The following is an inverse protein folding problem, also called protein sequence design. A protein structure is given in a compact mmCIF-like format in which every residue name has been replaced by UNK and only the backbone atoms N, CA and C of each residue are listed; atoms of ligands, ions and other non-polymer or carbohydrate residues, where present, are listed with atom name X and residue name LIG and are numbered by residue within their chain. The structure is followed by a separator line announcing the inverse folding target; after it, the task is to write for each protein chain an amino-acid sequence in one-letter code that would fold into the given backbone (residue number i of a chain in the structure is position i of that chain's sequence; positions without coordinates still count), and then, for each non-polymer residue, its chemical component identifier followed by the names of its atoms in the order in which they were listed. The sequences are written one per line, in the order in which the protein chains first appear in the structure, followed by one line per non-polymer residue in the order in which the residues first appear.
data_IF_372685226744
#
_entry.id   IF_372685226744
#
_cell.length_a   1.000
_cell.length_b   1.000
_cell.length_c   1.000
_cell.angle_alpha   90.00
_cell.angle_beta   90.00
_cell.angle_gamma   90.00
#
_symmetry.space_group_name_H-M   'P 1'
#
loop_
_entity.id
_entity.type
_entity.pdbx_description
1 polymer ?
#
# COMPACT_ATOMS: atom_id res chain seq x y z
N UNK A 1 9.24 -13.86 -3.20
CA UNK A 1 9.51 -12.81 -2.23
C UNK A 1 8.42 -11.91 -2.27
N UNK A 2 8.15 -11.40 -3.82
CA UNK A 2 7.70 -10.05 -4.05
C UNK A 2 5.69 -10.28 -3.48
N UNK A 3 5.39 -11.74 -3.69
CA UNK A 3 4.22 -11.42 -3.00
C UNK A 3 3.84 -11.71 -1.43
N UNK A 4 5.33 -11.77 -0.42
CA UNK A 4 5.04 -11.03 0.71
C UNK A 4 5.28 -9.93 0.79
N UNK A 5 5.98 -9.00 0.25
CA UNK A 5 6.27 -7.50 0.44
C UNK A 5 5.26 -7.15 -0.06
N UNK A 6 4.41 -7.51 -1.00
CA UNK A 6 3.16 -6.85 -1.69
C UNK A 6 2.01 -6.83 -0.27
N UNK A 7 2.28 -8.17 0.66
CA UNK A 7 1.30 -8.47 1.97
C UNK A 7 2.03 -7.50 2.78
N UNK A 8 2.94 -7.10 2.85
CA UNK A 8 3.49 -6.29 3.76
C UNK A 8 3.07 -4.48 3.30
N UNK A 9 2.98 -4.27 2.17
CA UNK A 9 2.72 -3.09 1.82
C UNK A 9 1.01 -2.86 2.37
N UNK A 10 0.08 -3.95 2.16
CA UNK A 10 -1.22 -3.67 2.33
C UNK A 10 -1.15 -3.26 3.63
N UNK A 11 -0.53 -4.13 4.54
CA UNK A 11 -0.61 -4.20 6.07
C UNK A 11 -0.11 -2.87 6.57
N UNK A 12 0.97 -2.22 6.21
CA UNK A 12 1.07 -0.94 5.97
C UNK A 12 -0.21 0.38 6.01
N UNK A 13 -0.59 -0.36 4.89
CA UNK A 13 -1.43 0.52 4.55
C UNK A 13 -2.91 0.99 5.75
N UNK A 14 -3.42 -0.76 6.08
CA UNK A 14 -4.08 -0.98 6.93
C UNK A 14 -4.00 -0.42 8.30
N UNK A 15 -2.48 -0.80 8.47
CA UNK A 15 -2.22 0.09 10.28
C UNK A 15 -2.63 2.05 9.62
N UNK A 16 -1.55 2.28 9.00
CA UNK A 16 -1.86 3.74 8.47
C UNK A 16 -3.43 4.25 8.55
N UNK A 17 -3.93 3.23 8.17
CA UNK A 17 -5.33 4.20 8.28
C UNK A 17 -6.03 3.79 9.41
N UNK A 18 -5.53 2.69 10.27
CA UNK A 18 -6.28 2.50 11.52
C UNK A 18 -5.15 2.93 12.68
N UNK A 19 -4.87 1.90 13.15
CA UNK A 19 -3.96 2.50 14.55
C UNK A 19 -2.63 3.08 14.35
N UNK A 20 -1.70 3.53 13.07
CA UNK A 20 -0.78 4.20 12.77
C UNK A 20 -1.30 5.43 12.83
N UNK A 21 -2.76 6.22 12.95
CA UNK A 21 -3.09 7.66 13.58
C UNK A 21 -2.71 8.37 12.17
N UNK A 22 -2.25 7.90 10.73
CA UNK A 22 -2.37 8.41 9.14
C UNK A 22 -0.11 8.91 9.74
N UNK A 23 0.38 8.61 10.27
CA UNK A 23 2.21 9.05 10.37
C UNK A 23 2.78 7.86 9.77
N UNK A 24 3.13 8.65 8.71
CA UNK A 24 4.27 7.91 7.26
C UNK A 24 5.38 7.31 7.95
N UNK A 25 6.24 7.83 8.84
CA UNK A 25 7.33 7.07 10.21
C UNK A 25 6.86 5.68 9.87
N UNK A 26 5.39 5.30 9.82
CA UNK A 26 5.04 3.74 9.83
C UNK A 26 5.36 3.25 8.66
N UNK A 27 5.21 3.26 7.21
CA UNK A 27 5.31 3.20 6.24
C UNK A 27 6.73 2.77 5.96
N UNK A 28 6.83 1.86 5.01
CA UNK A 28 8.33 1.05 4.82
C UNK A 28 9.08 1.95 3.92
N UNK A 29 8.70 3.04 3.27
CA UNK A 29 9.16 4.23 2.27
C UNK A 29 8.89 5.18 3.32
N UNK A 30 8.53 5.83 4.18
CA UNK A 30 8.16 6.84 5.06
C UNK A 30 7.14 7.77 4.48
N UNK A 31 6.45 7.82 3.27
CA UNK A 31 5.33 8.41 2.27
C UNK A 31 4.74 7.98 1.55
N UNK A 32 3.56 8.75 1.99
CA UNK A 32 2.05 7.32 1.20
C UNK A 32 2.67 7.95 0.16
N UNK A 33 2.83 8.44 -0.62
CA UNK A 33 2.96 9.04 -2.50
C UNK A 33 3.89 7.54 -2.73
N UNK A 34 5.66 7.72 -2.44
CA UNK A 34 6.20 6.67 -2.67
C UNK A 34 5.80 4.83 -2.21
N UNK A 35 5.25 5.07 -1.20
CA UNK A 35 4.73 3.70 -0.73
C UNK A 35 3.49 3.75 -1.90
N UNK A 36 2.78 4.11 -1.80
CA UNK A 36 1.73 3.71 -2.99
C UNK A 36 2.18 3.52 -4.26
N UNK A 37 3.10 4.24 -4.74
CA UNK A 37 3.96 4.01 -6.38
C UNK A 37 4.49 2.49 -6.06
N UNK A 38 5.46 2.02 -5.27
CA UNK A 38 6.00 0.81 -5.35
C UNK A 38 4.91 0.05 -5.09
N UNK A 39 3.82 -0.08 -4.64
CA UNK A 39 3.11 -1.01 -4.07
C UNK A 39 2.66 -1.12 -5.61
N UNK A 40 1.83 -0.37 -6.50
CA UNK A 40 1.45 -0.14 -8.00
C UNK A 40 2.66 -0.98 -8.40
N UNK A 41 3.90 -0.23 -8.97
CA UNK A 41 4.80 -1.09 -9.44
C UNK A 41 5.10 -2.64 -8.97
N UNK A 42 5.08 -2.94 -7.72
CA UNK A 42 5.12 -4.46 -7.26
C UNK A 42 3.85 -5.44 -7.96
N UNK A 43 2.60 -4.80 -7.47
CA UNK A 43 1.53 -5.52 -8.29
C UNK A 43 1.48 -5.51 -9.67
N UNK A 44 1.92 -4.65 -11.06
CA UNK A 44 2.23 -4.95 -11.98
C UNK A 44 3.11 -5.39 -12.59
N UNK A 45 3.92 -5.82 -11.74
CA UNK A 45 5.23 -6.79 -12.10
C UNK A 45 5.07 -8.05 -11.79
N UNK A 46 3.24 -9.04 -11.38
CA UNK A 46 3.30 -9.84 -11.27
C UNK A 46 2.67 -10.32 -12.94
N UNK A 47 2.61 -11.17 -13.27
CA UNK A 47 2.18 -12.21 -14.33
C UNK A 47 0.57 -11.86 -14.17
N UNK A 48 -0.04 -11.50 -15.39
CA UNK A 48 -1.72 -11.99 -15.01
C UNK A 48 -2.62 -12.93 -13.80
N UNK A 49 -1.89 -13.80 -14.38
CA UNK A 49 -2.60 -15.21 -13.53
C UNK A 49 -1.67 -15.62 -12.05
N UNK A 50 -0.85 -14.64 -11.78
CA UNK A 50 -0.02 -14.47 -10.60
C UNK A 50 -0.80 -13.53 -9.73
N UNK A 51 -1.23 -12.52 -10.59
CA UNK A 51 -1.79 -11.87 -9.07
C UNK A 51 -2.30 -11.94 -8.16
N UNK A 52 -2.65 -11.32 -7.10
CA UNK A 52 -3.22 -11.92 -6.19
C UNK A 52 -5.22 -11.27 -5.66
N UNK A 53 -5.59 -12.44 -5.26
CA UNK A 53 -7.38 -12.20 -5.46
C UNK A 53 -7.56 -11.30 -3.83
N UNK A 54 -6.66 -11.15 -3.55
CA UNK A 54 -7.07 -10.56 -1.87
C UNK A 54 -6.50 -8.78 -1.96
N UNK A 55 -5.96 -8.35 -3.13
CA UNK A 55 -5.23 -7.11 -3.39
C UNK A 55 -5.57 -7.04 -4.97
N UNK A 56 -6.48 -5.71 -4.94
CA UNK A 56 -6.61 -5.40 -6.63
C UNK A 56 -5.82 -4.23 -7.07
N UNK A 57 -5.67 -3.67 -8.02
CA UNK A 57 -5.37 -1.95 -8.14
C UNK A 57 -5.96 -1.00 -8.15
N UNK A 58 -7.69 -1.55 -8.18
CA UNK A 58 -8.36 -0.28 -7.65
C UNK A 58 -8.37 -0.49 -6.21
N UNK A 59 -7.92 -1.24 -4.88
CA UNK A 59 -7.94 -1.04 -3.93
C UNK A 59 -6.84 -0.15 -3.34
N UNK A 60 -5.57 -0.66 -4.48
CA UNK A 60 -4.12 -0.12 -4.03
C UNK A 60 -4.22 1.78 -4.09
N UNK A 61 -5.32 2.16 -5.56
CA UNK A 61 -5.78 3.66 -6.03
C UNK A 61 -6.59 3.96 -4.19
N UNK A 62 -7.39 3.09 -4.13
CA UNK A 62 -8.52 3.46 -2.68
C UNK A 62 -7.50 3.89 -1.59
N UNK A 63 -6.69 3.07 -1.40
CA UNK A 63 -5.22 3.16 -0.35
C UNK A 63 -4.87 4.33 -0.31
N UNK A 64 -4.10 4.74 -1.45
CA UNK A 64 -3.83 6.10 -1.49
C UNK A 64 -4.78 7.07 -1.60
N UNK A 65 -5.73 7.49 -1.91
CA UNK A 65 -6.80 8.45 -1.63
C UNK A 65 -6.97 8.77 -0.34
N UNK A 66 -7.76 7.79 0.82
CA UNK A 66 -7.53 7.61 1.80
C UNK A 66 -6.43 8.12 2.92
N UNK A 67 -5.09 7.62 2.22
CA UNK A 67 -4.02 7.71 3.17
C UNK A 67 -3.13 9.35 2.95
N UNK A 68 -3.65 9.66 1.72
CA UNK A 68 -3.25 11.04 1.54
C UNK A 68 -4.35 11.80 2.28
N UNK A 69 -5.20 11.59 2.63
CA UNK A 69 -6.72 12.28 3.47
C UNK A 69 -6.01 12.30 4.44
N UNK A 70 -6.08 11.14 5.15
CA UNK A 70 -5.47 10.76 6.83
C UNK A 70 -4.20 11.11 7.04
N UNK A 71 -3.34 11.46 6.03
CA UNK A 71 -1.87 11.90 6.53
C UNK A 71 -2.07 13.01 7.85
N UNK A 72 -0.95 12.58 8.82
CA UNK A 72 -1.00 13.66 9.68
C UNK A 72 0.66 14.47 9.07
N UNK A 73 -0.38 15.98 9.32
CA UNK A 73 0.56 17.09 9.03
C UNK A 73 1.62 17.28 9.94
#
# INVERSE_FOLDING_TARGET
MDYMMLSRYKMDCDYFLGNGNGYEGHLYYKSVEEHCDEMEKLWNSFAEDEKPEWLTMEQIKEYREQMLKARRD
#
